data_IF_798358372384
#
_entry.id   IF_798358372384
#
_cell.length_a   1.000
_cell.length_b   1.000
_cell.length_c   1.000
_cell.angle_alpha   90.00
_cell.angle_beta   90.00
_cell.angle_gamma   90.00
#
_symmetry.space_group_name_H-M   'P 1'
#
loop_
_entity.id
_entity.type
_entity.pdbx_description
1 polymer ?
#
# COMPACT_ATOMS: atom_id res chain seq x y z
N UNK A 1 -8.72 5.72 15.88
CA UNK A 1 -9.40 6.53 16.86
C UNK A 1 -11.20 6.24 17.18
N UNK A 2 -11.13 6.24 18.48
CA UNK A 2 -12.49 5.92 19.60
C UNK A 2 -13.22 7.22 20.38
N UNK A 3 -14.24 7.65 20.26
CA UNK A 3 -14.98 8.27 20.86
C UNK A 3 -17.01 7.93 21.62
N UNK A 4 -16.25 7.22 22.85
CA UNK A 4 -17.35 6.77 23.35
C UNK A 4 -18.32 6.78 23.47
N UNK A 5 -18.54 8.38 23.50
CA UNK A 5 -19.82 8.82 23.32
C UNK A 5 -20.29 9.24 22.61
N UNK A 6 -20.38 8.62 21.40
CA UNK A 6 -20.73 8.53 20.06
C UNK A 6 -20.35 9.68 18.78
N UNK A 7 -19.75 10.34 19.92
CA UNK A 7 -19.20 11.43 18.48
C UNK A 7 -18.77 10.94 16.79
N UNK A 8 -18.54 11.94 16.32
CA UNK A 8 -17.98 11.51 14.62
C UNK A 8 -16.36 12.28 15.36
N UNK A 9 -15.72 10.98 14.62
CA UNK A 9 -13.93 11.28 15.30
C UNK A 9 -13.80 11.41 13.87
N UNK A 10 -13.95 11.88 12.71
CA UNK A 10 -13.53 11.97 11.41
C UNK A 10 -12.64 13.45 11.22
N UNK A 11 -13.33 14.71 12.18
CA UNK A 11 -12.24 16.20 11.94
C UNK A 11 -10.80 15.80 13.05
N UNK A 12 -10.94 14.56 13.78
CA UNK A 12 -9.71 14.55 14.39
C UNK A 12 -8.95 13.52 13.84
N UNK A 13 -9.69 12.56 12.92
CA UNK A 13 -8.62 12.01 12.09
C UNK A 13 -8.28 12.87 10.90
N UNK A 14 -9.24 13.46 10.24
CA UNK A 14 -8.57 14.57 9.24
C UNK A 14 -7.14 15.77 10.03
N UNK A 15 -7.14 16.22 10.71
CA UNK A 15 -6.29 16.33 11.56
C UNK A 15 -5.58 15.97 11.60
N UNK A 16 -5.24 15.13 12.10
CA UNK A 16 -3.70 13.93 12.40
C UNK A 16 -3.54 13.28 11.04
N UNK A 17 -4.23 13.26 9.94
CA UNK A 17 -3.96 13.12 8.31
C UNK A 17 -2.94 13.97 7.86
N UNK A 18 -3.48 15.40 8.35
CA UNK A 18 -2.79 16.51 7.85
C UNK A 18 -1.57 16.39 8.51
N UNK A 19 -1.39 16.68 10.02
CA UNK A 19 -0.08 16.82 10.63
C UNK A 19 0.61 15.61 10.43
N UNK A 20 0.29 14.37 10.01
CA UNK A 20 1.07 13.25 9.79
C UNK A 20 1.44 13.12 7.79
N UNK A 21 0.85 14.12 6.89
CA UNK A 21 0.71 14.30 5.95
C UNK A 21 2.03 13.24 4.63
N UNK A 22 3.05 14.00 5.54
CA UNK A 22 4.08 13.81 4.71
C UNK A 22 5.00 12.08 4.78
N UNK A 23 3.98 11.53 5.87
CA UNK A 23 4.38 10.03 6.44
C UNK A 23 3.71 9.00 4.87
N UNK A 24 3.02 9.36 4.07
CA UNK A 24 2.25 9.11 2.80
C UNK A 24 1.17 9.78 2.12
N UNK A 25 1.56 9.73 0.83
CA UNK A 25 0.51 10.50 -0.21
C UNK A 25 0.03 9.83 -1.53
N UNK A 26 -0.10 8.54 -0.80
CA UNK A 26 -0.72 7.58 -1.68
C UNK A 26 -1.18 6.70 -1.15
N UNK A 27 -2.23 5.61 -1.74
CA UNK A 27 -3.19 4.88 -1.13
C UNK A 27 -3.94 4.76 0.08
N UNK A 28 -5.05 5.16 0.00
CA UNK A 28 -5.28 5.87 1.58
C UNK A 28 -6.50 4.88 1.66
N UNK A 29 -6.67 4.22 2.87
CA UNK A 29 -8.04 3.32 3.34
C UNK A 29 -8.59 3.68 4.82
N UNK A 30 -9.48 2.95 5.25
CA UNK A 30 -9.89 3.58 6.41
C UNK A 30 -10.86 1.91 6.58
N UNK A 31 -10.88 1.34 8.11
CA UNK A 31 -12.07 0.52 8.50
C UNK A 31 -12.90 1.57 9.47
N UNK A 32 -14.26 0.76 9.39
CA UNK A 32 -15.10 1.59 10.52
C UNK A 32 -16.19 0.35 11.21
N UNK A 33 -16.69 0.54 11.58
CA UNK A 33 -17.66 -0.89 12.65
C UNK A 33 -18.97 0.00 13.07
N UNK A 34 -19.77 0.13 12.21
CA UNK A 34 -20.96 0.61 12.78
C UNK A 34 -22.24 0.23 13.72
N UNK A 35 -23.02 0.87 14.07
CA UNK A 35 -23.86 0.55 15.43
C UNK A 35 -24.47 -0.94 15.03
N UNK A 36 -25.02 -0.95 14.17
CA UNK A 36 -25.46 -2.22 13.31
C UNK A 36 -24.67 -3.65 13.22
N UNK A 37 -23.45 -3.65 13.35
CA UNK A 37 -22.27 -4.14 13.57
C UNK A 37 -21.46 -4.56 12.03
N UNK A 38 -22.49 -3.83 11.32
CA UNK A 38 -21.52 -3.46 9.64
C UNK A 38 -20.17 -3.37 9.68
N UNK A 39 -19.18 -4.21 9.29
CA UNK A 39 -17.83 -4.11 8.99
C UNK A 39 -17.60 -3.05 7.65
N UNK A 40 -16.81 -2.02 7.74
CA UNK A 40 -16.85 -1.11 6.12
C UNK A 40 -15.73 -0.93 6.24
N UNK A 41 -14.68 -1.36 5.18
CA UNK A 41 -13.32 -1.07 4.86
C UNK A 41 -13.35 -0.26 3.28
N UNK A 42 -12.80 1.07 3.29
CA UNK A 42 -12.81 1.79 2.13
C UNK A 42 -11.51 2.08 2.11
N UNK A 43 -11.09 1.90 0.02
CA UNK A 43 -9.59 1.75 0.20
C UNK A 43 -9.79 2.57 -1.14
N UNK A 44 -8.80 3.95 -1.27
CA UNK A 44 -9.04 4.76 -2.34
C UNK A 44 -7.16 4.74 -2.83
N UNK A 45 -7.12 4.69 -4.05
CA UNK A 45 -5.54 5.22 -4.40
C UNK A 45 -5.47 6.90 -4.44
N UNK A 46 -6.33 7.71 -4.45
CA UNK A 46 -5.81 8.93 -4.25
C UNK A 46 -6.62 9.88 -2.71
N UNK A 47 -6.10 10.82 -2.28
CA UNK A 47 -6.50 11.32 -1.32
C UNK A 47 -7.74 12.23 -1.67
N UNK A 48 -7.91 13.03 -2.70
CA UNK A 48 -9.31 13.04 -2.63
C UNK A 48 -10.20 12.40 -2.48
N UNK A 49 -10.43 11.39 -2.65
CA UNK A 49 -11.60 10.11 -2.81
C UNK A 49 -11.52 9.43 -1.46
N UNK A 50 -10.32 9.93 -1.05
CA UNK A 50 -10.80 9.14 0.85
C UNK A 50 -11.29 10.20 1.64
N UNK A 51 -10.43 11.52 1.35
CA UNK A 51 -11.08 13.01 1.79
C UNK A 51 -12.72 13.24 1.82
N UNK A 52 -13.25 12.90 0.78
CA UNK A 52 -14.40 12.64 0.09
C UNK A 52 -15.49 12.08 1.15
N UNK A 53 -14.94 10.67 1.23
CA UNK A 53 -15.43 9.76 1.62
C UNK A 53 -15.49 10.09 3.43
N UNK A 54 -14.61 10.45 4.21
CA UNK A 54 -14.18 11.72 5.41
C UNK A 54 -15.46 12.00 5.87
N UNK A 55 -15.58 13.09 4.80
CA UNK A 55 -16.80 14.42 5.16
C UNK A 55 -18.12 13.65 5.22
N UNK A 56 -18.13 12.85 4.38
CA UNK A 56 -19.71 11.59 4.16
C UNK A 56 -19.98 11.45 5.25
N UNK A 57 -19.34 10.41 5.61
CA UNK A 57 -19.46 9.64 6.28
C UNK A 57 -19.22 10.09 8.04
N UNK A 58 -19.76 9.93 8.45
CA UNK A 58 -19.56 10.05 10.32
C UNK A 58 -19.58 9.14 10.93
N UNK A 59 -18.91 8.63 11.71
CA UNK A 59 -18.48 7.55 12.30
C UNK A 59 -17.49 7.48 13.58
N UNK A 60 -17.45 7.17 14.88
CA UNK A 60 -17.35 7.46 16.27
C UNK A 60 -16.49 6.51 16.17
N UNK A 61 -15.73 5.71 15.37
CA UNK A 61 -14.64 4.29 15.76
C UNK A 61 -14.13 4.37 13.92
N UNK A 62 -13.23 4.64 14.10
CA UNK A 62 -12.16 4.34 12.71
C UNK A 62 -11.04 4.08 12.82
N UNK A 63 -10.47 3.32 11.91
CA UNK A 63 -8.85 2.93 11.94
C UNK A 63 -8.51 3.87 10.45
N UNK A 64 -7.81 4.61 10.12
CA UNK A 64 -7.38 5.20 9.17
C UNK A 64 -6.08 5.16 8.65
N UNK A 65 -5.43 4.87 7.30
CA UNK A 65 -3.93 4.81 7.12
C UNK A 65 -4.08 5.46 5.58
N UNK A 66 -2.65 5.83 5.80
CA UNK A 66 -2.22 6.74 4.67
C UNK A 66 -0.84 5.64 4.31
N UNK A 67 -0.57 5.68 2.80
CA UNK A 67 0.70 4.94 2.55
C UNK A 67 1.73 5.21 1.03
N UNK A 68 2.53 5.28 1.81
CA UNK A 68 4.04 5.38 0.76
C UNK A 68 4.07 4.04 0.43
N UNK A 69 3.81 3.62 -1.10
CA UNK A 69 4.38 2.53 -1.64
C UNK A 69 5.75 1.77 -1.72
N UNK A 70 5.99 0.89 -1.01
CA UNK A 70 7.43 0.38 -0.79
C UNK A 70 7.23 -1.10 -1.60
N UNK A 71 6.49 -2.44 -1.29
CA UNK A 71 6.59 -3.82 -1.94
C UNK A 71 5.80 -3.27 -2.74
N UNK A 72 4.59 -2.98 -3.16
CA UNK A 72 3.78 -2.50 -4.29
C UNK A 72 3.31 -1.67 -5.25
N UNK A 73 3.22 -1.48 -6.42
CA UNK A 73 2.56 -0.38 -7.23
C UNK A 73 1.39 0.58 -5.87
N UNK A 74 0.80 1.69 -6.31
CA UNK A 74 -0.04 2.24 -5.85
C UNK A 74 -1.70 1.99 -6.20
N UNK A 75 -2.21 0.65 -5.66
CA UNK A 75 -3.76 -0.04 -6.28
C UNK A 75 -4.18 -0.03 -5.06
N UNK A 76 -5.78 -0.24 -5.09
CA UNK A 76 -6.76 -0.25 -4.06
C UNK A 76 -6.65 -1.28 -3.42
N UNK A 77 -6.37 -2.74 -3.95
CA UNK A 77 -6.40 -4.41 -3.10
C UNK A 77 -4.86 -4.22 -2.82
N UNK A 78 -3.83 -3.19 -2.63
CA UNK A 78 -2.71 -3.16 -1.85
C UNK A 78 -2.49 -2.09 -0.89
N UNK A 79 -3.73 -1.81 -0.75
CA UNK A 79 -3.64 0.06 0.13
C UNK A 79 -4.18 -0.79 1.68
N UNK A 80 -3.43 -0.17 2.42
CA UNK A 80 -4.34 -0.55 3.83
C UNK A 80 -5.88 -0.21 3.99
N UNK A 81 -6.43 -0.64 5.38
CA UNK A 81 -6.25 -2.08 6.23
C UNK A 81 -5.86 -3.73 4.83
N UNK A 82 -5.83 -4.04 5.74
CA UNK A 82 -5.99 -5.38 5.35
C UNK A 82 -7.10 -6.26 6.70
N UNK A 83 -7.35 -7.33 5.93
CA UNK A 83 -8.09 -8.07 7.28
C UNK A 83 -8.41 -9.29 6.29
N UNK A 84 -8.66 -10.27 7.87
CA UNK A 84 -8.79 -11.99 7.73
C UNK A 84 -10.32 -12.13 7.57
N UNK A 85 -11.14 -11.51 7.06
CA UNK A 85 -12.55 -11.64 6.86
C UNK A 85 -13.10 -12.77 7.90
N UNK A 86 -13.46 -13.75 7.57
CA UNK A 86 -14.46 -14.87 8.25
C UNK A 86 -13.62 -15.94 8.54
N UNK A 87 -12.10 -15.85 8.04
CA UNK A 87 -11.05 -17.05 8.30
C UNK A 87 -11.08 -18.13 9.67
N UNK A 88 -11.13 -16.59 10.46
CA UNK A 88 -11.46 -17.56 12.32
C UNK A 88 -12.82 -17.33 12.46
N UNK A 89 -13.43 -18.28 11.80
CA UNK A 89 -15.47 -17.91 11.82
C UNK A 89 -15.63 -16.33 12.32
N UNK A 90 -16.25 -16.44 13.64
CA UNK A 90 -16.87 -15.38 14.07
C UNK A 90 -15.66 -14.22 14.29
N UNK A 91 -14.40 -14.81 13.98
CA UNK A 91 -13.65 -13.46 14.56
C UNK A 91 -12.96 -12.76 13.05
N UNK A 92 -12.83 -11.76 13.05
CA UNK A 92 -12.42 -10.72 12.18
C UNK A 92 -10.96 -9.95 12.46
N UNK A 93 -10.01 -9.85 12.21
CA UNK A 93 -9.15 -8.95 12.53
C UNK A 93 -8.86 -7.92 11.01
N UNK A 94 -8.42 -6.50 11.30
CA UNK A 94 -8.61 -5.44 10.76
C UNK A 94 -6.87 -4.65 10.99
N UNK A 95 -6.16 -4.89 10.02
CA UNK A 95 -4.81 -4.37 10.47
C UNK A 95 -4.30 -3.14 9.46
N UNK A 96 -3.82 -1.80 10.13
CA UNK A 96 -3.02 -1.22 9.55
C UNK A 96 -1.58 -1.17 10.18
N UNK A 97 -0.21 -1.35 9.08
CA UNK A 97 1.00 -1.14 9.51
C UNK A 97 1.56 0.06 9.08
N UNK A 98 2.60 0.11 9.91
CA UNK A 98 4.00 1.70 9.45
C UNK A 98 5.15 0.67 9.40
N UNK A 99 5.44 0.29 8.31
CA UNK A 99 7.12 -0.15 8.36
C UNK A 99 7.09 -0.96 7.37
N UNK A 100 8.29 -2.32 7.28
CA UNK A 100 8.35 -3.07 6.17
C UNK A 100 8.88 -4.50 6.87
N UNK A 101 8.64 -5.51 6.12
CA UNK A 101 8.43 -7.13 6.96
C UNK A 101 9.35 -7.66 5.87
N UNK A 102 10.68 -7.73 6.42
CA UNK A 102 11.85 -8.27 6.02
C UNK A 102 11.40 -9.38 5.19
N UNK A 103 10.62 -10.64 6.27
CA UNK A 103 10.67 -12.04 5.57
C UNK A 103 9.32 -12.13 4.69
N UNK A 104 8.50 -11.39 4.86
CA UNK A 104 7.31 -11.47 4.45
C UNK A 104 6.87 -12.56 3.08
N UNK A 105 8.04 -13.00 2.05
CA UNK A 105 7.94 -13.80 1.13
C UNK A 105 7.68 -15.73 2.14
N UNK A 106 9.03 -15.32 2.72
CA UNK A 106 9.03 -16.51 3.46
C UNK A 106 7.43 -16.92 3.83
N UNK A 107 7.14 -15.75 5.13
CA UNK A 107 5.97 -15.69 6.03
C UNK A 107 4.53 -16.06 4.79
N UNK A 108 4.51 -15.68 3.56
CA UNK A 108 3.08 -15.65 2.99
C UNK A 108 3.32 -17.05 2.33
N UNK A 109 4.41 -18.21 2.13
CA UNK A 109 5.10 -19.61 1.85
C UNK A 109 4.10 -20.51 2.84
N UNK A 110 4.38 -20.05 4.06
CA UNK A 110 3.89 -20.26 5.10
C UNK A 110 2.73 -20.56 5.51
N UNK A 111 2.42 -19.43 5.48
CA UNK A 111 0.58 -18.91 5.78
C UNK A 111 0.21 -20.03 4.67
N UNK A 112 0.02 -19.90 3.44
CA UNK A 112 -0.43 -20.35 2.64
C UNK A 112 -0.33 -22.04 2.84
N UNK A 113 0.92 -22.57 2.77
CA UNK A 113 0.93 -24.09 2.98
C UNK A 113 0.65 -24.94 3.98
N UNK A 114 0.91 -24.29 5.02
CA UNK A 114 0.40 -24.72 6.45
C UNK A 114 -0.80 -24.50 6.82
N UNK A 115 -1.54 -23.55 6.54
CA UNK A 115 -2.77 -22.86 7.50
C UNK A 115 -4.09 -22.53 5.91
N UNK A 116 -3.83 -23.18 4.95
CA UNK A 116 -4.38 -22.40 3.78
C UNK A 116 -4.93 -21.20 3.57
N UNK A 117 -4.11 -19.61 3.72
CA UNK A 117 -4.47 -18.89 3.63
C UNK A 117 -4.07 -18.28 2.52
N UNK A 118 -5.32 -17.26 1.78
CA UNK A 118 -4.94 -16.52 0.67
C UNK A 118 -4.56 -14.92 1.32
N UNK A 119 -3.96 -14.83 0.37
CA UNK A 119 -3.53 -13.31 0.27
C UNK A 119 -4.35 -12.73 -0.68
N UNK A 120 -4.81 -11.34 -0.69
CA UNK A 120 -5.93 -10.13 -0.64
C UNK A 120 -5.29 -9.10 -1.81
N UNK A 121 -4.02 -8.80 -1.18
CA UNK A 121 -3.25 -8.03 -2.03
C UNK A 121 -2.46 -8.64 -3.40
N UNK A 122 -2.03 -10.03 -3.74
CA UNK A 122 -1.46 -10.32 -4.46
C UNK A 122 -1.93 -9.80 -5.78
N UNK A 123 -1.01 -9.43 -6.66
CA UNK A 123 -0.91 -8.61 -7.76
C UNK A 123 -1.11 -9.44 -9.23
N UNK A 124 -0.87 -9.08 -10.13
CA UNK A 124 -0.84 -9.94 -11.69
C UNK A 124 0.46 -10.19 -11.90
N UNK A 125 1.75 -9.59 -11.44
CA UNK A 125 3.14 -10.25 -11.16
C UNK A 125 3.11 -10.82 -9.81
N UNK A 126 2.53 -11.21 -9.09
CA UNK A 126 2.95 -12.08 -7.75
C UNK A 126 3.63 -11.01 -6.78
N UNK A 127 3.69 -9.97 -6.93
CA UNK A 127 3.99 -9.24 -5.88
C UNK A 127 2.83 -9.12 -4.95
N UNK A 128 3.01 -8.61 -3.97
CA UNK A 128 1.33 -8.93 -2.64
C UNK A 128 2.56 -7.62 -1.86
N UNK A 129 1.41 -7.28 -0.51
CA UNK A 129 1.68 -5.67 0.27
C UNK A 129 2.09 -7.10 1.18
N UNK A 130 3.75 -6.59 2.26
CA UNK A 130 4.36 -7.32 3.09
C UNK A 130 3.68 -7.48 4.37
N UNK A 131 2.55 -5.80 4.83
CA UNK A 131 2.06 -6.00 5.82
C UNK A 131 1.12 -7.01 5.83
N UNK A 132 -0.16 -7.58 4.87
CA UNK A 132 -0.74 -8.63 5.06
C UNK A 132 -0.19 -9.85 5.45
N UNK A 133 1.23 -9.67 5.21
CA UNK A 133 2.04 -11.16 6.02
C UNK A 133 2.03 -10.84 7.66
N UNK A 134 2.21 -9.51 8.54
CA UNK A 134 2.07 -9.41 10.02
C UNK A 134 0.73 -9.38 10.03
N UNK A 135 -0.48 -8.82 9.43
CA UNK A 135 -1.74 -9.27 9.45
C UNK A 135 -1.84 -10.72 10.09
N UNK A 136 -1.67 -11.88 9.14
CA UNK A 136 -1.88 -13.19 9.17
C UNK A 136 -1.03 -13.72 10.44
N UNK A 137 0.24 -13.32 10.44
CA UNK A 137 1.17 -14.20 11.51
C UNK A 137 0.90 -13.71 12.95
N UNK A 138 0.02 -12.00 12.69
CA UNK A 138 -0.11 -11.70 14.68
C UNK A 138 -1.70 -12.13 14.63
N UNK A 139 -2.78 -12.93 13.76
CA UNK A 139 -3.73 -13.51 13.79
C UNK A 139 -3.86 -14.77 13.96
N UNK A 140 -2.95 -14.96 13.62
CA UNK A 140 -2.38 -16.91 14.18
C UNK A 140 -2.37 -17.01 15.47
N UNK A 141 -1.31 -16.02 15.81
CA UNK A 141 -0.69 -15.84 17.39
C UNK A 141 -2.13 -15.69 18.25
N UNK A 142 -2.64 -14.62 17.80
CA UNK A 142 -3.77 -14.18 18.57
C UNK A 142 -5.01 -15.49 18.92
N UNK A 143 -5.02 -15.77 17.64
CA UNK A 143 -6.29 -16.96 18.16
C UNK A 143 -5.29 -18.64 18.60
N UNK A 144 -3.93 -18.18 18.74
CA UNK A 144 -3.53 -19.59 19.75
C UNK A 144 -2.81 -20.65 18.34
N UNK A 145 -2.52 -20.24 17.56
CA UNK A 145 -2.46 -20.89 16.17
C UNK A 145 -0.79 -21.25 15.58
N UNK A 146 -0.35 -20.24 16.72
CA UNK A 146 1.24 -20.07 16.96
C UNK A 146 1.48 -19.04 18.44
N UNK A 147 2.97 -19.39 19.24
CA UNK A 147 3.05 -19.28 20.28
C UNK A 147 3.40 -17.88 20.09
N UNK A 148 4.47 -17.26 18.74
CA UNK A 148 5.19 -16.31 18.88
C UNK A 148 4.88 -15.55 17.51
N UNK A 149 5.10 -14.44 17.35
CA UNK A 149 5.01 -13.38 16.03
C UNK A 149 7.02 -13.84 15.47
N UNK A 150 6.69 -14.15 13.65
CA UNK A 150 7.71 -14.94 13.35
C UNK A 150 7.93 -13.90 12.03
N UNK A 151 7.22 -12.85 12.09
CA UNK A 151 7.49 -11.45 11.31
C UNK A 151 8.31 -11.11 11.19
N UNK A 152 9.50 -10.22 10.70
CA UNK A 152 10.46 -9.21 11.53
C UNK A 152 10.71 -8.49 10.55
N UNK A 153 11.37 -7.12 10.94
CA UNK A 153 11.37 -5.70 10.41
C UNK A 153 11.37 -4.60 11.18
N UNK A 154 10.87 -3.57 10.65
CA UNK A 154 10.20 -2.23 11.32
C UNK A 154 8.86 -2.79 11.34
N UNK A 155 8.52 -2.25 12.48
CA UNK A 155 6.80 -2.71 13.19
C UNK A 155 6.64 -2.04 14.06
N UNK A 156 5.38 -0.86 13.55
CA UNK A 156 4.09 -0.36 14.34
C UNK A 156 2.90 -0.56 13.66
N UNK A 157 1.98 -0.84 14.45
CA UNK A 157 0.81 -1.84 14.42
C UNK A 157 -0.22 -1.48 14.55
N UNK A 158 -1.13 -1.31 14.36
CA UNK A 158 -3.03 -1.27 15.10
C UNK A 158 -3.89 -2.27 14.10
N UNK A 159 -4.15 -2.97 15.34
CA UNK A 159 -5.49 -4.35 14.34
C UNK A 159 -6.60 -4.27 15.37
N UNK A 160 -7.41 -4.06 14.79
CA UNK A 160 -8.68 -4.37 15.25
C UNK A 160 -9.85 -5.90 15.46
N UNK A 161 -9.91 -6.03 16.59
CA UNK A 161 -10.74 -7.47 16.60
C UNK A 161 -12.23 -7.07 16.55
N UNK A 162 -12.51 -7.87 15.54
CA UNK A 162 -14.14 -7.70 15.23
C UNK A 162 -14.85 -9.03 15.17
N UNK A 163 -15.83 -9.73 16.32
CA UNK A 163 -16.51 -10.69 16.54
C UNK A 163 -17.68 -10.73 16.73
N UNK A 164 -18.28 -11.23 15.51
CA UNK A 164 -19.99 -11.33 15.08
C UNK A 164 -20.27 -10.29 14.54
N UNK A 165 -19.67 -9.26 13.68
CA UNK A 165 -19.72 -8.05 13.18
C UNK A 165 -18.94 -6.78 14.76
N UNK A 166 -19.28 -7.14 15.66
CA UNK A 166 -18.93 -6.15 16.96
C UNK A 166 -17.40 -6.00 17.21
N UNK A 167 -17.12 -4.34 17.37
CA UNK A 167 -15.75 -4.58 17.53
C UNK A 167 -15.73 -4.83 19.06
N UNK A 168 -14.83 -5.83 19.37
CA UNK A 168 -14.80 -6.20 20.95
C UNK A 168 -13.45 -5.75 21.34
N UNK A 169 -11.82 -5.66 20.86
CA UNK A 169 -10.77 -5.33 21.33
C UNK A 169 -10.16 -4.57 20.07
N UNK A 170 -9.19 -3.83 20.91
CA UNK A 170 -8.03 -3.08 19.71
C UNK A 170 -6.72 -3.37 20.43
N UNK A 171 -5.70 -4.20 19.31
CA UNK A 171 -4.27 -5.00 19.73
C UNK A 171 -3.48 -3.76 19.07
N UNK A 172 -2.50 -3.30 19.53
CA UNK A 172 -1.42 -2.39 19.04
C UNK A 172 -0.12 -2.76 19.44
N UNK A 173 1.35 -2.39 19.46
CA UNK A 173 2.68 -2.91 19.32
C UNK A 173 3.44 -2.32 18.34
N UNK A 174 4.48 -1.80 18.77
CA UNK A 174 6.13 -1.61 17.89
C UNK A 174 7.10 -2.33 18.41
N UNK A 175 8.09 -2.06 17.52
CA UNK A 175 9.61 -2.41 17.96
C UNK A 175 10.35 -1.18 18.00
N UNK A 176 10.42 -0.65 16.54
CA UNK A 176 11.36 0.29 15.82
C UNK A 176 10.71 1.56 15.43
N UNK A 177 9.51 1.38 15.05
CA UNK A 177 8.60 2.19 14.31
C UNK A 177 7.87 3.07 15.12
N UNK A 178 7.43 4.81 15.17
CA UNK A 178 6.93 5.53 16.86
C UNK A 178 5.68 5.16 16.06
N UNK A 179 4.88 4.95 17.26
CA UNK A 179 3.35 4.36 17.78
C UNK A 179 2.98 5.43 19.32
N UNK A 180 2.01 5.97 19.54
CA UNK A 180 1.68 6.94 20.44
C UNK A 180 0.41 6.69 20.44
N UNK A 181 0.04 6.93 21.90
CA UNK A 181 -1.13 6.82 22.37
C UNK A 181 -1.67 7.94 23.13
N UNK A 182 -3.09 8.52 22.96
CA UNK A 182 -3.55 9.60 23.43
C UNK A 182 -4.54 8.91 24.22
N UNK A 183 -4.66 8.67 25.69
CA UNK A 183 -6.34 7.77 26.22
C UNK A 183 -6.77 8.96 27.28
N UNK A 184 -8.03 8.96 27.56
CA UNK A 184 -8.68 8.96 28.15
C UNK A 184 -10.17 8.52 29.07
N UNK A 185 -10.86 8.94 29.66
CA UNK A 185 -11.95 8.49 30.30
C UNK A 185 -12.96 8.04 28.91
N UNK A 186 -12.99 8.77 28.30
CA UNK A 186 -13.93 8.55 26.32
C UNK A 186 -13.56 8.39 25.24
N UNK A 187 -12.39 8.65 25.00
CA UNK A 187 -11.34 9.04 24.17
C UNK A 187 -9.91 7.71 23.82
N UNK A 188 -9.96 7.24 22.57
CA UNK A 188 -8.67 6.65 22.14
C UNK A 188 -7.89 6.59 21.35
N UNK A 189 -7.07 7.06 20.71
CA UNK A 189 -5.95 7.89 19.63
C UNK A 189 -4.73 7.46 19.76
N UNK A 190 -4.95 6.47 18.88
CA UNK A 190 -3.50 5.98 18.28
C UNK A 190 -2.89 6.65 16.89
N UNK A 191 -1.46 6.86 17.08
CA UNK A 191 -1.13 7.61 15.89
C UNK A 191 0.08 7.60 15.35
N UNK A 192 0.74 7.93 14.28
CA UNK A 192 2.64 7.24 14.15
C UNK A 192 3.53 8.23 14.88
N UNK A 193 2.92 9.81 14.72
CA UNK A 193 3.53 11.29 15.72
C UNK A 193 1.90 11.88 16.73
N UNK A 194 3.04 12.89 16.79
CA UNK A 194 2.51 13.54 17.44
C UNK A 194 1.80 14.19 18.79
N UNK A 195 1.21 14.17 20.20
CA UNK A 195 1.06 13.84 20.96
C UNK A 195 0.48 12.83 21.87
N UNK A 196 1.08 12.33 22.52
CA UNK A 196 0.14 11.02 23.43
C UNK A 196 1.82 10.41 24.20
N UNK A 197 1.54 9.46 25.07
CA UNK A 197 2.92 8.32 25.58
C UNK A 197 3.52 7.57 24.27
N UNK A 198 4.70 7.04 23.99
CA UNK A 198 5.12 6.30 23.36
C UNK A 198 4.56 4.98 23.62
N UNK A 199 4.41 4.64 22.81
CA UNK A 199 4.23 3.10 23.13
C UNK A 199 5.34 2.18 23.27
N UNK A 200 5.62 1.73 24.67
CA UNK A 200 6.82 0.23 25.10
C UNK A 200 6.53 -0.63 23.40
N UNK A 201 8.34 -0.92 23.57
CA UNK A 201 8.62 -1.71 22.71
C UNK A 201 8.44 -2.97 22.76
N UNK A 202 8.45 -4.25 21.63
CA UNK A 202 8.07 -5.38 22.54
C UNK A 202 7.00 -5.45 23.14
N UNK A 203 6.14 -4.91 23.45
CA UNK A 203 4.74 -4.93 24.24
C UNK A 203 3.48 -4.35 23.20
N UNK A 204 2.73 -6.06 23.62
CA UNK A 204 1.50 -5.97 23.09
C UNK A 204 0.40 -5.32 24.06
N UNK A 205 -0.23 -4.21 23.74
CA UNK A 205 -1.54 -3.44 24.51
C UNK A 205 -2.77 -4.06 23.54
N UNK A 206 -3.24 -4.32 24.56
CA UNK A 206 -4.72 -4.61 24.53
C UNK A 206 -5.78 -3.56 25.03
N UNK A 207 -6.86 -3.06 24.20
CA UNK A 207 -7.94 -2.37 24.92
C UNK A 207 -8.85 -2.99 24.22
N UNK A 208 -9.93 -3.53 25.35
CA UNK A 208 -10.78 -4.29 25.61
C UNK A 208 -12.19 -3.34 25.80
N UNK A 209 -13.25 -3.06 24.92
CA UNK A 209 -14.02 -2.14 24.49
C UNK A 209 -14.98 -1.91 25.78
N UNK A 210 -15.80 -3.02 25.89
CA UNK A 210 -16.74 -3.63 26.78
C UNK A 210 -16.47 -3.25 28.09
N UNK A 211 -14.88 -3.38 28.50
CA UNK A 211 -14.42 -3.67 30.07
C UNK A 211 -13.92 -2.25 30.29
N UNK A 212 -13.87 -1.13 29.25
CA UNK A 212 -12.98 -0.41 29.17
C UNK A 212 -11.31 -0.47 29.62
N UNK A 213 -10.82 -1.52 29.82
CA UNK A 213 -9.67 -1.73 30.06
C UNK A 213 -9.11 -1.65 29.07
N UNK A 214 -7.58 -1.10 29.40
CA UNK A 214 -6.21 -1.18 28.52
C UNK A 214 -5.40 -2.26 29.50
N UNK A 215 -4.97 -3.26 28.55
CA UNK A 215 -3.87 -4.20 29.18
C UNK A 215 -2.49 -4.42 28.91
N UNK A 216 -1.29 -4.79 28.99
CA UNK A 216 -0.36 -4.97 28.40
C UNK A 216 0.44 -6.17 28.53
N UNK A 217 1.27 -7.02 27.77
CA UNK A 217 2.18 -7.79 28.08
C UNK A 217 3.27 -7.54 27.14
N UNK A 218 4.43 -8.43 27.55
CA UNK A 218 5.59 -8.36 26.99
C UNK A 218 5.70 -9.48 25.68
N UNK A 219 5.65 -8.74 24.33
CA UNK A 219 5.26 -9.59 23.26
C UNK A 219 6.53 -8.96 22.32
N UNK A 220 7.80 -10.15 21.97
CA UNK A 220 8.73 -9.97 21.33
C UNK A 220 8.31 -9.68 19.56
N UNK A 221 9.06 -8.47 18.93
CA UNK A 221 8.81 -8.04 18.08
C UNK A 221 9.72 -8.49 17.01
N UNK A 222 10.42 -9.09 16.58
CA UNK A 222 11.79 -9.35 16.10
C UNK A 222 12.05 -7.74 14.79
N UNK A 223 13.07 -7.74 15.72
CA UNK A 223 13.76 -6.23 14.50
C UNK A 223 14.50 -6.92 13.50
N UNK A 224 15.04 -6.07 12.45
CA UNK A 224 15.54 -6.50 11.47
C UNK A 224 17.58 -7.18 11.76
N UNK A 225 17.74 -6.21 12.46
CA UNK A 225 19.28 -6.32 12.68
C UNK A 225 19.16 -8.06 14.25
N UNK A 226 18.42 -8.51 14.76
CA UNK A 226 18.36 -9.18 15.48
C UNK A 226 18.39 -10.45 14.94
N UNK A 227 18.06 -10.70 13.46
CA UNK A 227 17.82 -12.15 12.86
C UNK A 227 19.25 -12.58 12.17
N UNK A 228 20.39 -11.72 11.97
CA UNK A 228 21.30 -12.12 11.09
C UNK A 228 22.22 -12.22 12.01
N UNK A 229 22.95 -12.40 13.33
CA UNK A 229 23.95 -12.71 14.16
C UNK A 229 23.82 -12.86 15.66
N UNK A 230 23.63 -14.10 15.78
CA UNK A 230 23.79 -15.14 16.73
C UNK A 230 24.06 -16.64 16.34
N UNK A 231 23.45 -17.70 16.09
CA UNK A 231 23.37 -18.99 15.80
C UNK A 231 24.71 -19.21 15.00
N UNK A 232 24.74 -18.45 12.99
CA UNK A 232 25.16 -19.12 12.54
C UNK A 232 27.07 -18.75 12.97
N UNK A 233 27.60 -17.44 13.78
CA UNK A 233 28.23 -16.83 13.99
C UNK A 233 28.98 -17.41 14.81
N UNK A 234 28.02 -18.60 16.18
CA UNK A 234 28.87 -19.78 16.81
C UNK A 234 29.42 -20.49 15.96
N UNK A 235 29.22 -21.11 15.05
CA UNK A 235 29.30 -22.20 13.79
C UNK A 235 30.97 -21.63 13.24
N UNK A 236 30.85 -20.78 12.91
CA UNK A 236 31.45 -19.91 11.91
C UNK A 236 32.89 -19.32 13.03
N UNK A 237 33.03 -19.53 14.36
CA UNK A 237 34.02 -18.67 14.65
C UNK A 237 35.08 -19.78 15.48
N UNK A 238 35.02 -21.65 14.99
CA UNK A 238 35.53 -22.02 15.38
C UNK A 238 36.44 -23.16 14.43
N UNK A 239 36.49 -22.63 12.89
CA UNK A 239 36.70 -23.15 12.50
C UNK A 239 37.90 -22.18 11.41
N UNK A 240 38.85 -23.27 10.97
CA UNK A 240 40.26 -22.27 10.51
C UNK A 240 39.57 -21.44 8.94
N UNK A 241 40.78 -20.71 8.41
CA UNK A 241 39.98 -19.56 7.48
C UNK A 241 40.24 -20.84 6.29
N UNK A 242 39.17 -21.24 5.46
CA UNK A 242 39.15 -21.91 4.15
C UNK A 242 38.94 -20.53 3.43
N UNK A 243 39.91 -20.12 2.34
CA UNK A 243 39.68 -19.85 0.64
C UNK A 243 38.26 -20.45 0.28
N UNK A 244 37.34 -19.58 -0.03
CA UNK A 244 36.40 -19.86 -0.74
C UNK A 244 36.53 -19.29 -2.43
N UNK A 245 36.14 -19.93 -3.51
CA UNK A 245 35.82 -19.72 -4.94
C UNK A 245 34.75 -19.72 -5.05
N UNK A 246 34.07 -18.53 -5.14
CA UNK A 246 32.41 -18.77 -5.46
C UNK A 246 32.17 -19.19 -6.83
N UNK A 247 31.64 -20.03 -7.29
CA UNK A 247 30.30 -20.35 -8.54
C UNK A 247 29.08 -19.97 -7.86
N UNK A 248 28.75 -18.74 -8.38
CA UNK A 248 27.39 -18.18 -8.42
C UNK A 248 26.55 -18.93 -9.98
N UNK A 249 25.30 -19.93 -9.13
CA UNK A 249 24.74 -20.35 -9.90
C UNK A 249 23.42 -19.44 -10.07
N UNK A 250 22.60 -18.89 -10.91
CA UNK A 250 22.14 -17.89 -11.52
C UNK A 250 20.76 -18.15 -10.89
N UNK A 251 20.45 -17.27 -10.19
CA UNK A 251 18.67 -16.57 -10.06
C UNK A 251 18.66 -15.54 -8.82
N UNK A 252 19.08 -14.33 -9.19
CA UNK A 252 18.96 -13.63 -8.27
C UNK A 252 19.45 -11.51 -9.25
N UNK A 253 18.18 -10.74 -9.27
CA UNK A 253 18.68 -9.48 -9.90
C UNK A 253 19.64 -8.68 -8.80
N UNK A 254 20.70 -8.93 -8.01
CA UNK A 254 21.51 -8.57 -7.31
C UNK A 254 23.06 -8.73 -8.04
N UNK A 255 23.48 -7.28 -8.30
CA UNK A 255 24.52 -7.44 -9.17
C UNK A 255 25.87 -6.83 -8.65
N UNK A 256 25.65 -6.76 -7.20
CA UNK A 256 26.81 -6.05 -6.20
C UNK A 256 26.25 -5.25 -5.03
N UNK A 257 27.46 -5.13 -4.03
CA UNK A 257 27.31 -4.60 -3.07
C UNK A 257 28.23 -3.62 -3.18
N UNK A 258 28.11 -2.07 -2.47
CA UNK A 258 28.81 -1.11 -2.38
C UNK A 258 30.18 -1.37 -1.37
N UNK A 259 31.10 -0.65 -1.57
CA UNK A 259 32.31 -0.87 -0.37
C UNK A 259 31.77 -1.09 1.09
N UNK A 260 30.29 -0.80 1.68
CA UNK A 260 29.57 -0.84 2.56
C UNK A 260 28.61 -2.04 3.02
N UNK A 261 28.71 -3.01 1.84
CA UNK A 261 27.91 -4.09 2.24
C UNK A 261 26.71 -3.93 2.08
N UNK A 262 26.11 -2.90 1.23
CA UNK A 262 24.61 -2.99 0.73
C UNK A 262 24.13 -2.91 -0.69
N UNK A 263 23.10 -3.29 -0.74
CA UNK A 263 23.25 -4.17 -2.20
C UNK A 263 22.76 -2.64 -3.31
N UNK A 264 23.32 -2.84 -4.27
CA UNK A 264 23.22 -1.92 -5.22
C UNK A 264 21.88 -2.16 -6.07
N UNK A 265 21.08 -1.54 -6.36
CA UNK A 265 19.64 -1.40 -7.33
C UNK A 265 19.65 -0.51 -8.39
N UNK A 266 20.34 -0.78 -9.62
CA UNK A 266 20.10 0.26 -10.87
C UNK A 266 18.84 0.47 -10.59
N UNK A 267 17.97 1.83 -10.59
CA UNK A 267 16.62 1.99 -11.52
C UNK A 267 17.49 2.82 -12.46
N UNK A 268 16.98 2.41 -13.77
CA UNK A 268 16.99 2.97 -14.55
C UNK A 268 16.72 4.17 -14.73
N UNK A 269 17.17 5.46 -14.17
CA UNK A 269 16.80 7.06 -14.37
C UNK A 269 16.89 7.38 -15.95
N UNK A 270 15.62 7.41 -16.87
CA UNK A 270 16.08 8.48 -17.95
C UNK A 270 15.77 9.54 -17.94
N UNK A 271 16.93 10.54 -18.15
CA UNK A 271 17.07 11.78 -17.84
C UNK A 271 15.45 12.67 -17.83
N UNK A 272 14.97 13.02 -17.24
CA UNK A 272 14.15 14.07 -17.21
C UNK A 272 14.63 15.55 -17.92
N UNK A 273 14.05 15.43 -19.73
CA UNK A 273 14.37 16.73 -20.21
C UNK A 273 13.19 17.80 -19.43
N UNK A 274 14.33 18.77 -19.44
CA UNK A 274 13.31 20.80 -18.79
C UNK A 274 12.48 20.37 -19.85
N UNK A 275 10.97 20.38 -19.19
CA UNK A 275 9.61 21.12 -19.85
C UNK A 275 9.74 22.84 -19.23
N UNK A 276 10.02 23.68 -20.24
CA UNK A 276 9.36 24.97 -20.21
C UNK A 276 8.97 25.60 -21.41
N UNK A 277 8.14 26.00 -21.07
CA UNK A 277 6.49 26.91 -22.26
C UNK A 277 6.07 26.00 -22.85
N UNK A 278 4.62 25.68 -22.55
CA UNK A 278 3.43 26.14 -23.12
C UNK A 278 2.30 27.17 -21.91
N UNK A 279 2.05 27.87 -22.10
CA UNK A 279 0.92 28.89 -21.37
C UNK A 279 -0.16 29.15 -21.93
N UNK A 280 -1.38 29.21 -21.09
CA UNK A 280 -2.23 29.33 -21.84
C UNK A 280 -2.88 29.42 -23.09
N UNK A 281 -4.09 28.65 -23.04
CA UNK A 281 -5.49 28.04 -22.67
C UNK A 281 -6.14 27.19 -22.42
N UNK A 282 -7.14 26.80 -21.40
CA UNK A 282 -7.89 26.11 -21.42
C UNK A 282 -7.95 24.64 -21.44
N UNK A 283 -7.93 23.45 -20.32
CA UNK A 283 -8.74 22.56 -19.80
C UNK A 283 -8.82 21.54 -20.71
N UNK A 284 -7.57 21.18 -21.87
CA UNK A 284 -7.26 20.24 -22.81
C UNK A 284 -6.22 19.42 -21.98
N UNK A 285 -6.37 17.64 -21.92
CA UNK A 285 -5.26 16.75 -21.51
C UNK A 285 -4.52 16.22 -22.78
N UNK A 286 -3.18 17.02 -22.98
CA UNK A 286 -2.95 16.51 -24.00
C UNK A 286 -1.49 15.42 -24.09
N UNK A 287 -1.71 14.37 -24.89
CA UNK A 287 -0.67 12.82 -24.75
C UNK A 287 -0.17 13.09 -25.50
N UNK A 288 1.47 13.06 -25.98
CA UNK A 288 2.34 12.80 -26.49
C UNK A 288 2.69 11.51 -26.78
N UNK A 289 2.54 10.61 -28.25
CA UNK A 289 3.14 9.63 -28.32
C UNK A 289 4.31 9.78 -29.59
N UNK A 290 5.45 8.85 -29.60
CA UNK A 290 6.69 8.66 -30.58
C UNK A 290 6.13 7.47 -31.28
N UNK A 291 5.31 7.55 -32.53
CA UNK A 291 5.89 6.82 -33.41
C UNK A 291 7.71 6.68 -34.36
N UNK A 292 7.96 5.57 -34.44
CA UNK A 292 8.83 4.73 -34.87
C UNK A 292 8.78 4.13 -36.23
N UNK A 293 9.14 4.26 -37.66
CA UNK A 293 8.91 3.84 -38.71
C UNK A 293 9.80 4.04 -39.34
N UNK A 294 10.63 2.89 -39.72
CA UNK A 294 11.36 2.98 -41.08
C UNK A 294 12.15 3.86 -40.62
N UNK A 295 13.30 4.52 -39.35
CA UNK A 295 14.04 5.12 -39.06
C UNK A 295 13.09 6.60 -38.95
N UNK A 296 12.32 7.03 -39.32
CA UNK A 296 11.54 8.42 -39.04
C UNK A 296 10.59 8.33 -37.49
N UNK A 297 10.90 9.15 -37.05
CA UNK A 297 10.41 9.50 -36.00
C UNK A 297 9.19 10.10 -36.02
N UNK A 298 8.05 9.91 -36.14
CA UNK A 298 6.70 11.05 -36.19
C UNK A 298 6.28 11.31 -34.55
N UNK A 299 6.13 12.40 -34.29
CA UNK A 299 5.75 12.97 -32.93
C UNK A 299 4.28 13.12 -33.65
N UNK A 300 3.17 12.29 -32.43
CA UNK A 300 1.85 12.43 -32.45
C UNK A 300 1.42 13.15 -31.68
N UNK A 301 0.38 13.76 -31.62
CA UNK A 301 -0.30 14.40 -30.55
C UNK A 301 -1.91 13.79 -30.75
N UNK A 302 -2.30 13.87 -29.57
CA UNK A 302 -3.50 13.36 -28.79
C UNK A 302 -4.17 14.50 -27.73
N UNK A 303 -5.06 15.50 -28.51
CA UNK A 303 -5.79 16.56 -27.78
C UNK A 303 -7.81 15.66 -27.29
N UNK A 304 -7.90 15.91 -25.68
CA UNK A 304 -9.52 15.42 -24.87
C UNK A 304 -9.63 16.95 -24.76
N UNK A 305 -10.35 17.27 -25.36
CA UNK A 305 -10.96 18.87 -24.50
C UNK A 305 -12.42 18.43 -23.94
N UNK A 306 -12.74 18.90 -22.24
CA UNK A 306 -13.26 18.28 -21.78
C UNK A 306 -14.75 18.45 -21.91
N UNK A 307 -15.10 19.24 -22.27
CA UNK A 307 -16.05 20.08 -22.55
C UNK A 307 -17.30 19.42 -23.82
N UNK A 308 -16.77 18.72 -24.71
CA UNK A 308 -17.35 18.21 -25.70
C UNK A 308 -17.74 16.58 -26.06
N UNK A 309 -17.10 16.16 -25.14
CA UNK A 309 -17.08 14.50 -25.52
C UNK A 309 -16.32 13.84 -27.05
N UNK A 310 -15.42 15.24 -27.48
CA UNK A 310 -14.84 14.47 -28.54
C UNK A 310 -13.17 14.84 -28.91
N UNK A 311 -12.56 13.99 -29.67
CA UNK A 311 -11.54 13.46 -29.98
C UNK A 311 -11.07 14.34 -31.60
N UNK A 312 -9.94 14.74 -31.45
CA UNK A 312 -9.17 15.66 -31.86
C UNK A 312 -7.66 14.73 -32.37
N UNK A 313 -7.57 14.38 -33.41
CA UNK A 313 -6.28 14.13 -34.17
C UNK A 313 -5.49 15.36 -34.72
N UNK A 314 -3.91 15.66 -34.17
CA UNK A 314 -3.48 16.64 -35.35
C UNK A 314 -2.00 16.54 -34.70
N UNK A 315 -1.18 16.83 -35.75
CA UNK A 315 0.07 17.42 -36.35
C UNK A 315 1.00 16.18 -36.34
N UNK A 316 1.67 15.88 -37.49
CA UNK A 316 2.58 15.27 -37.87
C UNK A 316 3.68 16.38 -38.10
N UNK A 317 5.15 16.46 -37.95
CA UNK A 317 6.19 18.01 -38.39
C UNK A 317 6.30 17.74 -39.22
N UNK A 318 6.05 17.62 -40.75
CA UNK A 318 6.24 17.20 -42.15
C UNK A 318 4.99 17.99 -42.95
N UNK A 319 3.81 18.09 -42.36
CA UNK A 319 2.55 19.10 -43.33
C UNK A 319 2.10 18.72 -42.60
N UNK A 320 2.15 20.67 -41.97
CA UNK A 320 0.52 21.26 -41.57
C UNK A 320 -0.70 21.71 -42.28
N UNK A 321 -0.54 21.09 -43.97
CA UNK A 321 -2.22 21.27 -44.52
C UNK A 321 -3.26 20.03 -44.55
N UNK A 322 -2.63 19.13 -43.33
CA UNK A 322 -3.40 18.18 -43.70
C UNK A 322 -5.06 17.74 -42.76
N UNK A 323 -5.67 17.13 -42.63
CA UNK A 323 -7.47 17.78 -42.55
C UNK A 323 -7.84 16.91 -41.13
N UNK A 324 -8.74 17.67 -40.48
CA UNK A 324 -9.23 17.46 -39.49
C UNK A 324 -10.63 16.65 -39.69
N UNK A 325 -9.68 15.30 -38.83
CA UNK A 325 -10.73 14.75 -38.91
C UNK A 325 -11.68 14.21 -37.39
N UNK A 326 -12.91 14.40 -36.63
CA UNK A 326 -13.68 14.45 -35.74
C UNK A 326 -14.37 13.46 -35.15
N UNK A 327 -14.17 12.59 -34.04
CA UNK A 327 -14.72 10.88 -33.54
C UNK A 327 -15.24 11.64 -32.38
N UNK A 328 -16.53 10.68 -32.41
CA UNK A 328 -17.31 10.79 -31.25
C UNK A 328 -16.54 9.43 -30.30
N UNK A 329 -16.58 9.96 -29.15
CA UNK A 329 -16.03 9.25 -27.87
C UNK A 329 -16.11 8.10 -27.93
N UNK A 330 -17.13 7.03 -28.46
CA UNK A 330 -17.37 6.08 -28.66
C UNK A 330 -16.71 5.42 -29.64
N UNK A 331 -16.60 6.11 -30.63
CA UNK A 331 -15.82 5.35 -31.77
C UNK A 331 -14.14 5.56 -31.54
N UNK A 332 -14.17 6.33 -31.09
CA UNK A 332 -12.32 6.43 -30.39
C UNK A 332 -12.03 5.68 -29.63
N UNK A 333 -12.85 5.12 -28.36
CA UNK A 333 -12.53 4.28 -27.60
C UNK A 333 -12.34 2.61 -28.14
N UNK A 334 -13.58 2.18 -29.20
CA UNK A 334 -13.26 1.18 -30.12
C UNK A 334 -11.63 1.35 -30.82
N UNK A 335 -11.39 2.34 -31.41
CA UNK A 335 -9.91 2.35 -32.39
C UNK A 335 -8.89 2.52 -31.54
N UNK A 336 -8.73 2.99 -30.17
CA UNK A 336 -7.86 2.92 -28.71
C UNK A 336 -7.90 1.31 -28.87
N UNK A 337 -8.90 0.45 -28.46
CA UNK A 337 -9.27 -1.27 -28.18
C UNK A 337 -8.52 -2.13 -29.61
N UNK A 338 -8.67 -1.57 -30.79
CA UNK A 338 -8.49 -2.42 -32.24
C UNK A 338 -6.58 -2.17 -32.09
N UNK A 339 -5.97 -1.24 -32.14
CA UNK A 339 -4.48 -0.82 -31.75
C UNK A 339 -4.18 -1.96 -30.32
N UNK A 340 -4.50 -1.45 -29.60
CA UNK A 340 -3.87 -2.50 -28.32
C UNK A 340 -3.93 -4.06 -28.51
N UNK A 341 -4.70 -4.51 -29.30
CA UNK A 341 -4.86 -6.03 -30.03
C UNK A 341 -3.54 -6.10 -30.96
N UNK A 342 -2.97 -5.34 -31.44
CA UNK A 342 -2.27 -5.75 -32.86
C UNK A 342 -2.57 -5.62 -33.77
N UNK A 343 -4.02 -5.69 -34.14
CA UNK A 343 -4.55 -5.62 -35.64
C UNK A 343 -4.37 -4.31 -36.18
N UNK A 344 -4.15 -4.79 -37.37
CA UNK A 344 -3.74 -3.43 -38.58
C UNK A 344 -5.63 -2.67 -39.11
N UNK A 345 -5.20 -1.43 -38.68
CA UNK A 345 -6.68 -1.03 -39.19
C UNK A 345 -6.87 -0.50 -40.48
N UNK A 346 -7.55 -1.50 -40.94
CA UNK A 346 -7.77 -1.08 -42.52
C UNK A 346 -9.11 -0.03 -42.37
N UNK A 347 -8.81 1.36 -42.50
CA UNK A 347 -10.15 2.07 -42.95
C UNK A 347 -10.84 2.30 -44.39
N UNK A 348 -12.25 1.97 -44.40
CA UNK A 348 -12.49 2.09 -46.08
C UNK A 348 -12.16 3.83 -46.00
N UNK A 349 -11.62 3.31 -47.39
CA UNK A 349 -11.03 4.80 -48.37
C UNK A 349 -12.65 5.10 -48.83
N UNK A 350 -13.38 6.51 -48.17
CA UNK A 350 -14.90 7.09 -48.80
C UNK A 350 -16.10 7.09 -48.77
N UNK A 351 -16.60 8.20 -48.09
CA UNK A 351 -17.92 8.65 -48.65
C UNK A 351 -17.87 10.17 -48.36
#
# INVERSE_FOLDING_TARGET
MHDKTGNPVNNAILQLFDEQRHRGLQGFGLATVYPDNVVNIVRKTTEEGILKYLVKHENNIMLFHHRNPTSTVNVKRAAHPFSTKDTFGDNQYILIHNGHITNSRAMKKEHEEKFGIEYQSVLQDGTFNDSESLLWDLALVLEGHKDSLEVYGGIAFICMKVVKGELERIYFGRNSNPLKMVRDKDTLRLSSEGTGDDIEKDTLYNFNFKSNRLTHRYFKIKEWYTSYNWEETKQRYTGQPQNYTYLHEEDDDIIGYDDYGMPIYYFDRIPLVERDKVKKDANALVTEYMKINNNNVERVYWCIEADYDVLWTYYSDNDPETRHDMYVLEEAMSIVNLMEDGQELVLPLGA
#
